data_IF_629223178069
#
_entry.id   IF_629223178069
#
_cell.length_a   1.000
_cell.length_b   1.000
_cell.length_c   1.000
_cell.angle_alpha   90.00
_cell.angle_beta   90.00
_cell.angle_gamma   90.00
#
_symmetry.space_group_name_H-M   'P 1'
#
loop_
_entity.id
_entity.type
_entity.pdbx_description
1 polymer ?
#
# COMPACT_ATOMS: atom_id res chain seq x y z
N UNK A 1 -3.39 -20.40 -9.27
CA UNK A 1 -3.24 -19.10 -10.68
C UNK A 1 -2.68 -18.15 -10.63
N UNK A 2 -1.72 -17.87 -10.15
CA UNK A 2 -0.94 -16.55 -9.56
C UNK A 2 -0.91 -16.32 -11.54
N UNK A 3 -1.85 -14.74 -11.04
CA UNK A 3 -1.99 -13.95 -12.56
C UNK A 3 -1.18 -12.83 -11.98
N UNK A 4 0.06 -13.36 -11.88
CA UNK A 4 1.45 -12.80 -12.72
C UNK A 4 0.31 -11.95 -14.37
N UNK A 5 -0.43 -11.21 -14.43
CA UNK A 5 -0.10 -9.56 -14.32
C UNK A 5 0.80 -9.85 -15.25
N UNK A 6 0.00 -10.18 -17.07
CA UNK A 6 1.36 -10.05 -18.10
C UNK A 6 1.29 -8.39 -18.09
N UNK A 7 2.90 -7.83 -17.19
CA UNK A 7 3.16 -6.52 -16.88
C UNK A 7 3.08 -5.59 -17.84
N UNK A 8 2.51 -4.74 -17.79
CA UNK A 8 1.85 -3.68 -18.49
C UNK A 8 3.27 -2.88 -18.55
N UNK A 9 3.92 -3.00 -20.01
CA UNK A 9 5.33 -2.55 -20.29
C UNK A 9 4.52 -1.18 -20.51
N UNK A 10 4.45 -0.09 -20.30
CA UNK A 10 4.76 1.58 -20.83
C UNK A 10 5.44 1.38 -22.53
N UNK A 11 5.29 2.48 -22.78
CA UNK A 11 5.58 2.62 -24.03
C UNK A 11 7.22 3.10 -24.08
N UNK A 12 7.64 3.12 -22.63
CA UNK A 12 9.06 3.41 -21.99
C UNK A 12 9.43 2.28 -21.48
N UNK A 13 8.61 0.91 -21.37
CA UNK A 13 9.24 -0.34 -21.12
C UNK A 13 9.81 -0.24 -19.88
N UNK A 14 8.84 0.50 -18.93
CA UNK A 14 8.67 0.65 -17.58
C UNK A 14 7.77 0.19 -16.72
N UNK A 15 7.45 -0.58 -15.84
CA UNK A 15 6.46 -1.74 -15.43
C UNK A 15 5.56 -0.32 -14.43
N UNK A 16 4.64 0.50 -15.05
CA UNK A 16 3.69 0.85 -14.26
C UNK A 16 2.93 0.01 -13.22
N UNK A 17 2.81 0.34 -11.74
CA UNK A 17 1.93 -0.33 -10.89
C UNK A 17 1.25 0.01 -9.87
N UNK A 18 0.27 -0.43 -9.20
CA UNK A 18 -0.56 0.30 -8.30
C UNK A 18 0.37 1.45 -7.66
N UNK A 19 1.41 0.99 -7.15
CA UNK A 19 2.09 1.43 -5.98
C UNK A 19 2.92 2.04 -6.50
N UNK A 20 2.97 2.95 -7.92
CA UNK A 20 4.04 3.90 -8.40
C UNK A 20 3.72 4.90 -7.63
N UNK A 21 4.81 6.01 -7.55
CA UNK A 21 4.55 7.33 -6.50
C UNK A 21 3.56 8.10 -7.72
N UNK A 22 2.64 9.01 -7.04
CA UNK A 22 1.75 9.91 -8.24
C UNK A 22 2.95 10.79 -9.04
N UNK A 23 3.78 11.30 -8.09
CA UNK A 23 4.70 12.33 -8.67
C UNK A 23 5.78 12.02 -9.18
N UNK A 24 6.27 10.87 -9.90
CA UNK A 24 6.88 9.89 -10.22
C UNK A 24 6.11 9.58 -11.94
N UNK A 25 4.84 9.56 -12.25
CA UNK A 25 3.86 9.75 -12.99
C UNK A 25 3.78 10.75 -13.72
N UNK A 26 3.35 11.91 -13.31
CA UNK A 26 3.28 13.15 -13.38
C UNK A 26 4.38 14.02 -14.28
N UNK A 27 5.82 13.77 -13.34
CA UNK A 27 6.87 13.92 -14.09
C UNK A 27 7.35 13.23 -15.65
N UNK A 28 6.82 11.71 -15.61
CA UNK A 28 6.99 11.24 -16.76
C UNK A 28 6.02 11.67 -17.85
N UNK A 29 5.13 12.04 -17.38
CA UNK A 29 3.96 12.21 -18.45
C UNK A 29 3.77 13.54 -18.33
N UNK A 30 4.50 14.34 -17.92
CA UNK A 30 3.88 15.74 -17.97
C UNK A 30 2.51 16.35 -17.90
N UNK A 31 2.02 15.14 -16.85
CA UNK A 31 0.34 15.86 -16.51
C UNK A 31 0.11 16.05 -15.22
N UNK A 32 0.29 17.18 -15.13
CA UNK A 32 0.07 18.10 -13.57
C UNK A 32 -1.37 18.86 -13.70
N UNK A 33 -1.37 19.33 -12.09
CA UNK A 33 -2.59 20.73 -12.20
C UNK A 33 -3.59 20.07 -12.40
N UNK A 34 -4.49 20.75 -13.03
CA UNK A 34 -5.90 20.88 -13.61
C UNK A 34 -5.91 19.91 -14.24
N UNK A 35 -4.67 19.05 -15.26
CA UNK A 35 -5.35 18.11 -16.05
C UNK A 35 -5.45 17.14 -15.80
N UNK A 36 -4.37 17.19 -14.38
CA UNK A 36 -4.03 15.60 -13.68
C UNK A 36 -5.72 15.69 -12.74
N UNK A 37 -6.47 16.84 -12.90
CA UNK A 37 -7.38 16.61 -11.86
C UNK A 37 -8.74 16.22 -12.66
N UNK A 38 -8.87 16.72 -13.97
CA UNK A 38 -9.84 16.32 -14.99
C UNK A 38 -9.52 14.97 -15.36
N UNK A 39 -8.10 14.24 -15.41
CA UNK A 39 -8.24 13.01 -15.45
C UNK A 39 -8.54 11.94 -14.46
N UNK A 40 -8.26 12.23 -13.36
CA UNK A 40 -9.05 11.35 -12.33
C UNK A 40 -10.45 11.77 -12.40
N UNK A 41 -11.34 12.95 -12.66
CA UNK A 41 -12.57 13.14 -12.69
C UNK A 41 -13.00 12.19 -13.66
N UNK A 42 -12.49 12.54 -15.24
CA UNK A 42 -12.96 11.18 -16.06
C UNK A 42 -12.95 10.04 -15.80
N UNK A 43 -12.01 9.45 -15.35
CA UNK A 43 -11.90 8.20 -14.78
C UNK A 43 -12.45 7.87 -13.86
N UNK A 44 -13.20 8.78 -13.00
CA UNK A 44 -13.81 8.45 -12.19
C UNK A 44 -15.39 7.88 -12.57
N UNK A 45 -16.21 9.34 -13.02
CA UNK A 45 -17.01 8.94 -14.19
C UNK A 45 -17.46 7.81 -15.10
N UNK A 46 -15.98 7.38 -15.56
CA UNK A 46 -16.04 6.08 -16.42
C UNK A 46 -16.05 4.78 -15.42
N UNK A 47 -15.87 4.94 -14.60
CA UNK A 47 -15.81 3.43 -13.42
C UNK A 47 -17.40 3.74 -13.25
N UNK A 48 -17.59 4.80 -12.75
CA UNK A 48 -19.33 4.72 -11.85
C UNK A 48 -20.49 4.19 -12.87
N UNK A 49 -20.10 4.06 -14.46
CA UNK A 49 -20.99 3.83 -14.79
C UNK A 49 -20.76 1.54 -14.70
N UNK A 50 -19.66 1.64 -14.60
CA UNK A 50 -19.50 0.26 -14.63
C UNK A 50 -19.86 -0.49 -12.45
N UNK A 51 -21.17 -0.31 -11.97
CA UNK A 51 -20.93 -0.37 -10.53
C UNK A 51 -20.25 -2.09 -9.91
N UNK A 52 -20.59 -2.77 -10.74
CA UNK A 52 -20.29 -4.32 -10.99
C UNK A 52 -18.86 -4.79 -10.73
N UNK A 53 -18.30 -3.49 -11.44
CA UNK A 53 -16.85 -4.11 -11.77
C UNK A 53 -16.08 -5.09 -10.68
N UNK A 54 -15.76 -6.34 -11.08
CA UNK A 54 -15.11 -7.10 -9.90
C UNK A 54 -13.88 -7.53 -11.24
N UNK A 55 -13.03 -7.82 -10.24
CA UNK A 55 -11.43 -8.52 -10.69
C UNK A 55 -11.52 -9.69 -11.62
N UNK A 56 -12.70 -10.07 -12.00
CA UNK A 56 -12.72 -10.77 -13.13
C UNK A 56 -13.42 -10.78 -14.24
N UNK A 57 -14.65 -9.34 -13.77
CA UNK A 57 -15.04 -8.69 -15.10
C UNK A 57 -13.71 -7.57 -16.04
N UNK A 58 -12.59 -7.30 -15.36
CA UNK A 58 -12.24 -6.49 -16.09
C UNK A 58 -11.13 -6.96 -16.87
N UNK A 59 -11.14 -7.23 -18.17
CA UNK A 59 -10.77 -8.38 -18.78
C UNK A 59 -9.89 -7.31 -19.73
N UNK A 60 -9.06 -7.68 -20.74
CA UNK A 60 -8.42 -7.45 -21.78
C UNK A 60 -8.97 -6.49 -22.76
N UNK A 61 -10.28 -7.05 -22.99
CA UNK A 61 -11.39 -6.08 -24.17
C UNK A 61 -11.23 -5.32 -23.60
N UNK A 62 -13.04 -5.24 -22.22
CA UNK A 62 -12.56 -4.30 -21.40
C UNK A 62 -12.18 -2.81 -21.23
N UNK A 63 -10.89 -3.64 -20.73
CA UNK A 63 -9.83 -2.45 -20.57
C UNK A 63 -9.52 -1.42 -21.72
N UNK A 64 -9.80 -2.38 -23.01
CA UNK A 64 -9.28 -1.09 -24.22
C UNK A 64 -10.12 0.11 -24.48
N UNK A 65 -11.44 -0.36 -24.12
CA UNK A 65 -12.84 -0.25 -24.35
C UNK A 65 -12.83 1.13 -23.67
N UNK A 66 -12.95 0.87 -22.14
CA UNK A 66 -12.55 1.87 -21.34
C UNK A 66 -11.76 2.71 -21.50
N UNK A 67 -10.67 2.52 -21.76
CA UNK A 67 -9.62 3.53 -21.99
C UNK A 67 -9.53 4.47 -23.66
N UNK A 68 -10.33 3.93 -24.41
CA UNK A 68 -10.80 4.21 -25.70
C UNK A 68 -11.98 5.60 -25.44
N UNK A 69 -13.19 5.09 -24.01
CA UNK A 69 -14.28 6.14 -23.58
C UNK A 69 -13.82 7.56 -23.40
N UNK A 70 -12.40 7.24 -21.98
CA UNK A 70 -11.93 7.96 -21.66
C UNK A 70 -11.33 8.92 -22.07
N UNK A 71 -10.24 8.36 -23.13
CA UNK A 71 -9.50 9.42 -24.28
C UNK A 71 -10.69 10.33 -24.61
N UNK A 72 -12.03 9.67 -25.30
CA UNK A 72 -12.99 10.47 -25.53
C UNK A 72 -13.58 11.18 -24.93
N UNK A 73 -13.65 11.28 -23.88
CA UNK A 73 -14.61 12.12 -22.42
C UNK A 73 -13.30 12.99 -22.23
N UNK A 74 -11.85 13.13 -22.33
CA UNK A 74 -10.98 13.91 -22.25
C UNK A 74 -10.95 14.93 -23.24
N UNK A 75 -10.70 14.78 -24.23
CA UNK A 75 -11.26 15.38 -25.75
C UNK A 75 -12.21 16.62 -25.25
N UNK A 76 -13.57 15.99 -24.87
CA UNK A 76 -14.45 16.55 -24.72
C UNK A 76 -14.54 17.66 -24.00
N UNK A 77 -13.58 17.25 -22.42
CA UNK A 77 -13.57 17.98 -21.59
C UNK A 77 -12.35 18.91 -21.58
N UNK A 78 -12.17 19.41 -22.94
CA UNK A 78 -11.17 20.10 -23.14
C UNK A 78 -9.47 20.09 -23.01
N UNK A 79 -9.31 18.52 -22.23
CA UNK A 79 -8.02 18.06 -21.65
C UNK A 79 -7.60 17.26 -23.32
N UNK A 80 -6.98 17.59 -24.43
CA UNK A 80 -5.98 16.80 -25.17
C UNK A 80 -5.14 16.55 -24.84
N UNK A 81 -4.78 15.56 -25.60
CA UNK A 81 -2.82 15.07 -26.01
C UNK A 81 -2.51 14.65 -24.45
N UNK A 82 -3.33 13.73 -23.63
CA UNK A 82 -3.27 12.88 -22.38
C UNK A 82 -2.00 11.76 -22.72
N UNK A 83 -0.66 11.63 -21.97
CA UNK A 83 -0.03 10.38 -22.55
C UNK A 83 -1.07 9.39 -21.52
N UNK A 84 -0.80 8.54 -22.73
CA UNK A 84 -1.29 7.05 -22.35
C UNK A 84 -0.78 6.28 -21.54
N UNK A 85 0.22 6.36 -20.64
CA UNK A 85 0.56 6.32 -19.39
C UNK A 85 0.10 6.91 -18.15
N UNK A 86 -0.07 8.17 -18.45
CA UNK A 86 -1.14 8.62 -17.30
C UNK A 86 -2.51 8.00 -17.20
N UNK A 87 -3.44 7.53 -18.19
CA UNK A 87 -4.28 6.98 -18.38
C UNK A 87 -4.50 5.75 -17.86
N UNK A 88 -2.98 5.00 -17.92
CA UNK A 88 -3.44 3.63 -17.70
C UNK A 88 -2.82 3.46 -16.27
N UNK A 89 -2.34 4.25 -16.23
CA UNK A 89 -1.71 4.29 -14.02
C UNK A 89 -3.05 4.53 -13.57
N UNK A 90 -3.97 5.85 -14.12
CA UNK A 90 -4.65 6.33 -13.20
C UNK A 90 -5.73 5.53 -13.33
N UNK A 91 -6.22 4.46 -14.12
CA UNK A 91 -7.30 3.58 -14.77
C UNK A 91 -7.18 2.30 -13.70
N UNK A 92 -5.60 2.03 -13.80
CA UNK A 92 -5.58 0.88 -13.25
C UNK A 92 -5.13 1.35 -11.76
N UNK A 93 -5.34 2.24 -11.22
CA UNK A 93 -5.09 2.34 -9.38
C UNK A 93 -6.59 2.48 -9.34
N UNK A 94 -7.76 2.99 -10.47
CA UNK A 94 -8.67 3.03 -10.17
C UNK A 94 -9.73 2.08 -9.69
N UNK A 95 -8.83 0.98 -10.61
CA UNK A 95 -9.59 -0.38 -10.45
C UNK A 95 -8.86 -1.66 -9.43
N UNK A 96 -7.79 -1.06 -8.88
CA UNK A 96 -7.22 -1.55 -7.58
C UNK A 96 -7.90 -1.53 -6.67
N UNK A 97 -8.22 0.18 -6.89
CA UNK A 97 -8.83 0.33 -5.62
C UNK A 97 -10.15 -0.09 -5.33
N UNK A 98 -11.15 -0.54 -6.23
CA UNK A 98 -12.41 -0.48 -6.30
C UNK A 98 -12.57 -2.87 -5.86
N UNK A 99 -11.28 -3.03 -6.61
CA UNK A 99 -11.36 -4.78 -6.76
C UNK A 99 -10.87 -4.48 -5.11
N UNK A 100 -9.79 -4.10 -4.51
CA UNK A 100 -9.70 -3.99 -3.29
C UNK A 100 -10.55 -4.12 -2.23
N UNK A 101 -11.39 -3.07 -2.22
CA UNK A 101 -13.04 -2.45 -1.51
C UNK A 101 -13.70 -3.90 -1.78
N UNK A 102 -14.12 -4.36 -2.57
CA UNK A 102 -15.08 -5.82 -2.94
C UNK A 102 -14.60 -6.78 -2.35
N UNK A 103 -13.41 -6.79 -2.85
CA UNK A 103 -12.42 -7.86 -2.07
C UNK A 103 -12.37 -8.06 -0.51
N UNK A 104 -12.50 -7.04 -0.28
CA UNK A 104 -12.05 -6.82 1.47
C UNK A 104 -13.71 -6.67 2.17
N UNK A 105 -14.80 -6.56 1.39
CA UNK A 105 -16.47 -6.53 1.80
C UNK A 105 -16.92 -7.66 1.71
N UNK A 106 -16.05 -8.66 0.67
CA UNK A 106 -16.24 -10.21 0.64
C UNK A 106 -16.01 -10.80 1.81
N UNK A 107 -14.29 -10.60 2.13
CA UNK A 107 -13.62 -11.36 3.11
C UNK A 107 -14.65 -11.11 4.30
N UNK A 108 -15.03 -9.21 4.68
CA UNK A 108 -15.39 -9.11 6.46
C UNK A 108 -17.16 -9.79 6.32
N UNK A 109 -17.97 -10.02 5.10
CA UNK A 109 -19.22 -10.83 5.27
C UNK A 109 -18.94 -12.19 5.31
N UNK A 110 -17.68 -12.80 4.49
CA UNK A 110 -17.17 -14.40 5.02
C UNK A 110 -16.78 -14.54 6.52
N UNK A 111 -16.12 -13.98 7.34
CA UNK A 111 -16.04 -13.73 8.67
C UNK A 111 -17.04 -13.46 9.24
N UNK A 112 -17.79 -12.33 8.89
CA UNK A 112 -19.37 -12.34 9.79
C UNK A 112 -20.25 -13.74 9.69
N UNK A 113 -20.83 -14.33 8.37
CA UNK A 113 -21.41 -15.21 7.78
C UNK A 113 -21.15 -16.58 9.09
N UNK A 114 -19.83 -16.52 9.12
CA UNK A 114 -19.03 -17.66 10.17
C UNK A 114 -19.11 -17.98 11.77
N UNK A 115 -19.83 -16.56 12.68
CA UNK A 115 -20.12 -16.68 13.75
C UNK A 115 -21.59 -17.90 13.13
N UNK A 116 -21.49 -18.30 15.18
CA UNK A 116 -22.68 -18.83 14.65
C UNK A 116 -24.43 -18.34 15.33
N UNK A 117 -24.36 -17.15 15.53
CA UNK A 117 -25.36 -16.43 15.51
C UNK A 117 -24.62 -15.10 14.71
N UNK A 118 -26.01 -14.20 13.96
CA UNK A 118 -26.01 -12.68 13.17
C UNK A 118 -25.32 -12.00 14.69
N UNK A 119 -24.10 -11.58 14.10
CA UNK A 119 -23.85 -10.32 15.28
C UNK A 119 -24.98 -8.60 14.80
N UNK A 120 -25.35 -8.27 15.59
CA UNK A 120 -25.33 -6.92 15.21
C UNK A 120 -24.02 -6.08 15.37
N UNK A 121 -24.18 -4.97 14.79
CA UNK A 121 -22.97 -3.87 14.08
C UNK A 121 -22.02 -3.75 15.21
N UNK A 122 -22.87 -2.84 16.15
CA UNK A 122 -21.85 -2.94 17.61
C UNK A 122 -21.00 -3.91 18.14
N UNK A 123 -21.60 -5.33 17.99
CA UNK A 123 -21.12 -6.21 18.92
C UNK A 123 -20.12 -7.03 17.30
N UNK A 124 -19.96 -7.09 16.05
CA UNK A 124 -19.62 -7.00 15.18
C UNK A 124 -17.84 -6.11 15.61
N UNK A 125 -18.45 -4.74 15.85
CA UNK A 125 -16.87 -3.91 15.23
C UNK A 125 -16.29 -4.67 17.11
N UNK A 126 -16.93 -4.75 17.52
CA UNK A 126 -16.10 -5.04 18.83
C UNK A 126 -15.21 -6.61 18.50
N UNK A 127 -15.78 -7.57 17.66
CA UNK A 127 -15.46 -8.56 17.12
C UNK A 127 -14.06 -8.32 16.45
N UNK A 128 -14.36 -7.19 15.43
CA UNK A 128 -13.24 -6.86 14.52
C UNK A 128 -11.82 -5.79 15.25
N UNK A 129 -12.47 -5.43 16.47
CA UNK A 129 -11.37 -4.76 17.03
C UNK A 129 -10.63 -5.53 17.75
N UNK A 130 -11.04 -6.56 18.00
CA UNK A 130 -10.18 -7.63 18.62
C UNK A 130 -9.37 -8.90 18.22
N UNK A 131 -9.92 -9.10 16.77
CA UNK A 131 -8.98 -9.62 15.68
C UNK A 131 -7.82 -8.39 14.95
N UNK A 132 -8.22 -7.59 15.31
CA UNK A 132 -6.96 -6.27 14.75
C UNK A 132 -5.70 -6.34 16.42
N UNK A 133 -6.43 -6.61 17.35
CA UNK A 133 -5.39 -6.71 18.43
C UNK A 133 -4.84 -7.82 18.28
N UNK A 134 -5.19 -9.13 17.94
CA UNK A 134 -4.60 -10.29 18.13
C UNK A 134 -3.70 -10.33 16.89
N UNK A 135 -3.96 -9.63 15.54
CA UNK A 135 -3.32 -9.79 14.28
C UNK A 135 -2.01 -8.74 15.20
N UNK A 136 -2.30 -7.65 15.59
CA UNK A 136 -1.07 -7.15 15.97
C UNK A 136 -0.02 -7.25 16.80
N UNK A 137 -0.46 -7.92 17.51
CA UNK A 137 0.47 -8.94 18.73
C UNK A 137 1.32 -9.86 17.88
N UNK A 138 0.49 -10.98 17.13
CA UNK A 138 1.04 -11.87 16.31
C UNK A 138 2.18 -11.30 15.03
N UNK A 139 1.98 -9.80 14.83
CA UNK A 139 2.92 -9.10 13.93
C UNK A 139 4.27 -8.68 14.89
N UNK A 140 4.11 -8.23 16.00
CA UNK A 140 5.15 -7.60 16.75
C UNK A 140 5.96 -8.88 17.49
N UNK A 141 5.13 -10.18 17.51
CA UNK A 141 5.75 -11.42 17.80
C UNK A 141 6.88 -11.67 17.02
N UNK A 142 6.68 -11.85 15.55
CA UNK A 142 7.78 -12.72 14.68
C UNK A 142 7.80 -11.92 13.32
N UNK A 143 7.26 -10.33 13.51
CA UNK A 143 8.14 -9.56 12.44
C UNK A 143 9.32 -8.15 13.08
N UNK A 144 10.07 -8.22 12.24
CA UNK A 144 11.01 -7.02 12.64
C UNK A 144 10.61 -5.83 12.33
N UNK A 145 9.93 -5.22 12.83
CA UNK A 145 9.38 -3.90 12.39
C UNK A 145 10.34 -3.04 11.82
N UNK A 146 11.82 -3.10 13.20
CA UNK A 146 12.80 -1.48 12.98
C UNK A 146 13.14 -1.84 11.85
N UNK A 147 13.35 -3.22 11.08
CA UNK A 147 14.15 -3.49 10.19
C UNK A 147 12.99 -3.04 8.98
N UNK A 148 12.28 -2.90 9.11
CA UNK A 148 10.29 -2.76 7.92
C UNK A 148 10.30 -3.55 7.85
N UNK A 149 10.13 -5.18 7.75
CA UNK A 149 9.62 -5.66 7.53
C UNK A 149 8.12 -6.20 7.45
N UNK A 150 7.81 -6.06 6.20
CA UNK A 150 6.03 -6.10 5.94
C UNK A 150 5.34 -7.29 5.69
N UNK A 151 4.79 -7.66 6.28
CA UNK A 151 4.16 -9.10 6.28
C UNK A 151 3.78 -9.20 4.19
N UNK A 152 3.33 -8.43 3.98
CA UNK A 152 3.27 -8.48 2.41
C UNK A 152 4.87 -9.45 1.15
N UNK A 153 6.01 -9.07 2.10
CA UNK A 153 7.64 -9.48 1.81
C UNK A 153 7.92 -10.26 2.81
N UNK A 154 6.97 -10.71 3.96
CA UNK A 154 7.51 -11.77 4.64
C UNK A 154 7.79 -13.16 3.72
N UNK A 155 8.70 -14.43 4.15
CA UNK A 155 8.55 -15.40 3.57
C UNK A 155 7.86 -15.86 3.43
N UNK A 156 6.91 -17.11 2.39
CA UNK A 156 5.56 -17.48 2.27
C UNK A 156 5.31 -18.25 3.81
N UNK A 157 6.53 -18.90 3.93
CA UNK A 157 6.54 -20.08 6.00
C UNK A 157 6.39 -18.90 6.93
N UNK A 158 6.72 -17.92 7.03
CA UNK A 158 7.06 -16.76 8.00
C UNK A 158 5.71 -16.39 7.85
N UNK A 159 4.80 -15.96 6.77
CA UNK A 159 3.70 -15.34 6.51
C UNK A 159 2.55 -16.34 7.25
N UNK A 160 2.74 -17.75 6.19
CA UNK A 160 2.02 -19.07 7.04
C UNK A 160 1.90 -19.17 8.10
N UNK A 161 3.30 -19.48 9.27
CA UNK A 161 3.54 -19.17 10.34
C UNK A 161 2.66 -18.05 11.21
N UNK A 162 2.97 -16.88 11.10
CA UNK A 162 1.73 -15.58 11.56
C UNK A 162 0.19 -16.00 11.38
N UNK A 163 -0.35 -16.48 10.07
CA UNK A 163 -1.69 -16.56 9.98
C UNK A 163 -1.93 -17.48 10.73
N UNK A 164 -1.80 -18.78 10.99
CA UNK A 164 -1.83 -19.78 11.99
C UNK A 164 -1.95 -19.54 13.16
N UNK A 165 -0.93 -18.49 13.82
CA UNK A 165 -0.91 -18.22 15.19
C UNK A 165 -2.28 -17.78 15.32
N UNK A 166 -2.67 -16.24 14.24
CA UNK A 166 -3.82 -15.35 14.48
C UNK A 166 -5.01 -16.05 14.83
N UNK A 167 -4.76 -16.93 13.80
CA UNK A 167 -6.29 -18.37 14.33
C UNK A 167 -6.08 -19.07 15.15
N UNK A 168 -5.06 -19.37 15.92
CA UNK A 168 -5.23 -20.16 16.81
C UNK A 168 -5.27 -19.30 18.06
N UNK A 169 -4.86 -18.05 18.31
CA UNK A 169 -5.53 -17.20 19.31
C UNK A 169 -6.77 -16.66 19.32
N UNK A 170 -7.30 -16.79 17.78
CA UNK A 170 -8.84 -16.11 17.87
C UNK A 170 -9.42 -17.33 18.18
N UNK A 171 -9.11 -18.60 18.10
CA UNK A 171 -10.02 -19.95 18.70
C UNK A 171 -9.63 -19.85 19.97
N UNK A 172 -8.71 -19.56 20.61
CA UNK A 172 -8.28 -19.06 22.39
C UNK A 172 -9.52 -18.61 22.77
N UNK A 173 -9.59 -17.37 22.01
CA UNK A 173 -10.62 -16.82 22.55
C UNK A 173 -11.93 -16.59 22.23
N UNK A 174 -12.54 -17.66 21.28
CA UNK A 174 -13.96 -18.12 20.98
C UNK A 174 -14.57 -17.83 19.90
N UNK A 175 -13.66 -16.88 19.24
CA UNK A 175 -14.13 -16.19 17.91
C UNK A 175 -13.78 -17.43 16.40
N UNK A 176 -14.52 -17.66 15.46
CA UNK A 176 -14.28 -18.18 14.30
C UNK A 176 -13.43 -18.00 13.72
N UNK A 177 -12.67 -18.70 12.84
CA UNK A 177 -11.78 -18.99 12.04
C UNK A 177 -11.76 -17.29 11.17
N UNK A 178 -10.95 -16.51 10.60
CA UNK A 178 -10.53 -15.75 9.88
C UNK A 178 -10.26 -16.23 8.53
N UNK A 179 -10.40 -15.35 7.37
CA UNK A 179 -9.54 -16.36 6.32
C UNK A 179 -8.33 -15.23 6.40
N UNK A 180 -7.32 -15.92 5.34
CA UNK A 180 -6.17 -15.92 5.10
C UNK A 180 -6.33 -14.26 4.83
N UNK A 181 -7.03 -14.10 3.54
CA UNK A 181 -6.59 -12.44 2.72
C UNK A 181 -7.60 -11.35 3.96
N UNK A 182 -8.38 -12.01 4.64
CA UNK A 182 -8.93 -10.87 5.75
C UNK A 182 -7.71 -10.50 6.74
N UNK A 183 -7.10 -11.85 7.66
CA UNK A 183 -6.03 -11.29 8.24
C UNK A 183 -4.95 -10.52 7.58
N UNK A 184 -4.50 -10.63 6.38
CA UNK A 184 -3.50 -9.86 5.55
C UNK A 184 -3.91 -8.36 5.41
N UNK A 185 -5.30 -8.14 5.11
CA UNK A 185 -5.67 -6.92 5.09
C UNK A 185 -5.38 -6.03 6.56
N UNK A 186 -5.95 -7.13 7.04
CA UNK A 186 -6.43 -6.27 8.81
C UNK A 186 -4.51 -5.88 9.41
N UNK A 187 -3.66 -7.07 9.09
CA UNK A 187 -2.53 -6.64 8.87
C UNK A 187 -2.14 -5.76 8.48
N UNK A 188 -1.61 -5.49 7.27
CA UNK A 188 -1.40 -4.09 6.65
C UNK A 188 -1.91 -2.78 7.44
N UNK A 189 -3.03 -2.40 8.09
CA UNK A 189 -3.65 -1.90 8.80
C UNK A 189 -2.86 -1.42 10.63
N UNK A 190 -2.42 -2.87 11.04
CA UNK A 190 -2.02 -3.01 12.29
C UNK A 190 -0.93 -2.97 11.78
N UNK A 191 -0.26 -2.78 10.83
CA UNK A 191 1.18 -2.59 11.00
C UNK A 191 1.68 -1.01 10.62
N UNK A 192 0.85 -0.39 9.79
CA UNK A 192 0.65 0.86 9.84
C UNK A 192 0.53 1.57 11.00
N UNK A 193 -0.61 0.92 12.04
CA UNK A 193 -0.41 1.83 13.43
C UNK A 193 0.57 1.76 14.02
N UNK A 194 0.84 0.29 14.17
CA UNK A 194 2.23 0.08 15.47
C UNK A 194 3.20 0.93 14.37
N UNK A 195 3.59 1.21 13.24
CA UNK A 195 4.74 1.90 12.55
C UNK A 195 4.70 3.19 13.17
N UNK A 196 3.42 4.10 13.25
CA UNK A 196 3.19 4.87 14.04
C UNK A 196 3.40 5.53 14.87
N UNK A 197 2.94 4.40 15.96
CA UNK A 197 3.44 4.09 17.17
C UNK A 197 5.13 4.29 17.52
N UNK A 198 5.86 3.57 16.82
CA UNK A 198 6.98 3.20 17.25
C UNK A 198 7.92 4.63 16.33
N UNK A 199 7.13 4.91 15.54
CA UNK A 199 7.90 6.79 15.18
C UNK A 199 7.78 7.58 16.51
N UNK A 200 6.52 7.89 16.66
CA UNK A 200 6.30 8.96 18.06
C UNK A 200 6.60 8.25 18.65
N UNK A 201 7.11 7.37 19.43
CA UNK A 201 8.14 6.76 20.44
C UNK A 201 9.51 6.97 20.34
N UNK A 202 10.09 7.44 19.03
CA UNK A 202 11.60 7.43 18.42
C UNK A 202 12.48 6.70 18.31
N UNK A 203 10.96 4.62 18.28
CA UNK A 203 11.88 3.76 18.21
C UNK A 203 12.17 3.10 17.02
N UNK A 204 11.35 3.83 16.07
CA UNK A 204 11.99 3.93 14.67
C UNK A 204 12.62 5.14 14.11
N UNK A 205 13.60 4.91 13.19
CA UNK A 205 13.78 5.83 12.17
C UNK A 205 13.13 6.71 11.02
N UNK A 206 12.63 7.90 11.13
CA UNK A 206 11.68 8.76 10.15
C UNK A 206 12.28 8.62 9.01
N UNK A 207 11.90 7.74 7.81
CA UNK A 207 12.80 8.17 6.71
C UNK A 207 12.51 9.12 5.83
N UNK A 208 13.30 10.29 6.82
CA UNK A 208 13.17 11.49 6.31
C UNK A 208 14.46 11.59 5.27
N UNK A 209 14.29 11.79 4.10
CA UNK A 209 15.06 11.79 3.21
C UNK A 209 16.97 11.91 3.01
N UNK A 210 17.30 10.99 2.75
CA UNK A 210 18.56 10.85 2.23
C UNK A 210 18.93 11.92 0.97
N UNK A 211 18.27 12.96 1.00
CA UNK A 211 18.40 14.36 0.28
C UNK A 211 18.55 15.20 0.90
N UNK A 212 19.04 15.61 2.29
CA UNK A 212 19.87 16.57 2.63
C UNK A 212 21.39 16.35 2.12
N UNK A 213 21.94 16.96 1.66
CA UNK A 213 23.16 16.84 1.38
C UNK A 213 24.34 17.52 2.48
N UNK A 214 24.91 16.69 4.00
CA UNK A 214 25.93 17.46 4.54
C UNK A 214 26.87 18.29 3.47
N UNK A 215 26.30 19.50 3.55
CA UNK A 215 27.03 20.42 2.42
C UNK A 215 27.74 21.11 3.64
N UNK A 216 28.49 21.06 4.42
CA UNK A 216 29.31 22.10 4.84
C UNK A 216 30.87 20.83 6.55
N UNK A 217 31.55 20.47 5.76
CA UNK A 217 32.52 20.11 6.17
C UNK A 217 33.06 21.69 6.71
N UNK A 218 32.67 22.23 7.83
CA UNK A 218 33.61 23.33 8.38
C UNK A 218 34.52 22.89 9.44
N UNK A 219 35.99 22.98 8.26
CA UNK A 219 37.10 22.51 8.71
C UNK A 219 37.30 24.29 9.20
N UNK A 220 37.79 24.28 10.82
CA UNK A 220 38.44 25.51 10.95
C UNK A 220 39.19 25.10 12.41
N UNK A 221 40.15 24.96 13.27
CA UNK A 221 41.21 25.49 12.10
C UNK A 221 42.51 24.95 13.16
N UNK A 222 43.62 24.22 12.76
CA UNK A 222 44.70 23.67 13.26
C UNK A 222 45.36 25.46 14.02
N UNK A 223 45.78 25.45 14.94
CA UNK A 223 46.91 25.94 15.97
C UNK A 223 47.64 25.56 16.55
N UNK A 224 48.88 24.33 16.35
CA UNK A 224 50.27 24.90 16.86
C UNK A 224 50.64 25.24 18.04
N UNK A 225 51.23 24.37 18.28
CA UNK A 225 52.62 23.67 18.44
C UNK A 225 53.22 24.62 20.27
N UNK A 226 54.10 23.32 20.77
CA UNK A 226 55.37 23.80 21.39
C UNK A 226 55.69 22.97 21.48
N UNK A 227 57.02 22.58 21.83
CA UNK A 227 57.84 21.44 21.24
C UNK A 227 58.20 20.75 22.93
N UNK A 228 59.61 19.90 22.58
CA UNK A 228 59.49 18.51 23.16
C UNK A 228 60.17 18.76 24.85
N UNK A 229 60.14 17.54 26.27
CA UNK A 229 61.51 17.36 26.38
C UNK A 229 61.58 15.72 26.41
N UNK A 230 62.64 15.24 26.26
CA UNK A 230 63.38 13.74 27.02
C UNK A 230 63.40 13.36 28.79
N UNK A 231 62.65 12.87 29.26
CA UNK A 231 63.95 12.65 30.88
C UNK A 231 63.46 11.04 30.81
N UNK A 232 64.53 10.53 30.68
CA UNK A 232 65.12 8.94 31.59
C UNK A 232 64.52 8.80 33.22
N UNK A 233 63.78 8.17 33.67
CA UNK A 233 64.53 7.05 34.83
C UNK A 233 63.66 6.05 34.77
#
# INVERSE_FOLDING_TARGET
MRLTVKLWTSSVGLRITPHTRVSMIQEWTGVHGERWEKLLTVVCKEFEKHPNLTGTSYTTPFQFELKKRIKASLAQAGVANIKQDAIDYVVMQRWYNINKKVTHARYEQEWRSSFQRELGDVEYKAQKKFLMKITRTALEDHLNLHKSEILAKAPPEKSSKIIAQVNQDLAAAGLPKATTEFIRFNATKAQWSLRKILLEKGLLESKSDASKTPGTAKKLRSSSSSKPESTKR
#
